data_IF_310241877485
#
_entry.id   IF_310241877485
#
_cell.length_a   1.000
_cell.length_b   1.000
_cell.length_c   1.000
_cell.angle_alpha   90.00
_cell.angle_beta   90.00
_cell.angle_gamma   90.00
#
_symmetry.space_group_name_H-M   'P 1'
#
loop_
_entity.id
_entity.type
_entity.pdbx_description
1 polymer ?
#
# COMPACT_ATOMS: atom_id res chain seq x y z
N UNK A 1 -24.94 27.77 4.20
CA UNK A 1 -25.33 26.56 2.73
C UNK A 1 -23.90 26.19 2.23
N UNK A 2 -23.20 27.37 1.68
CA UNK A 2 -22.03 26.86 0.57
C UNK A 2 -20.71 26.58 1.50
N UNK A 3 -20.69 26.73 2.77
CA UNK A 3 -19.76 26.84 4.02
C UNK A 3 -20.14 25.80 4.54
N UNK A 4 -21.02 25.26 4.84
CA UNK A 4 -20.91 23.74 5.61
C UNK A 4 -20.77 22.55 3.97
N UNK A 5 -21.11 22.94 3.07
CA UNK A 5 -21.32 21.97 1.99
C UNK A 5 -19.69 21.60 1.49
N UNK A 6 -19.12 22.53 1.64
CA UNK A 6 -17.19 23.02 1.55
C UNK A 6 -16.25 22.41 2.78
N UNK A 7 -17.10 22.49 4.02
CA UNK A 7 -16.59 22.22 5.13
C UNK A 7 -16.77 20.36 5.09
N UNK A 8 -18.16 19.74 4.58
CA UNK A 8 -18.45 18.58 4.71
C UNK A 8 -17.43 17.91 3.59
N UNK A 9 -17.22 18.51 2.70
CA UNK A 9 -16.55 18.07 1.58
C UNK A 9 -14.95 18.15 1.82
N UNK A 10 -14.66 19.22 2.56
CA UNK A 10 -12.80 18.95 2.98
C UNK A 10 -12.25 18.06 4.06
N UNK A 11 -13.58 17.76 5.13
CA UNK A 11 -13.67 16.55 6.23
C UNK A 11 -13.41 15.10 5.32
N UNK A 12 -14.48 14.80 4.30
CA UNK A 12 -14.54 13.79 3.34
C UNK A 12 -13.13 13.58 2.62
N UNK A 13 -12.26 14.45 2.27
CA UNK A 13 -11.28 14.68 1.37
C UNK A 13 -9.96 14.71 2.10
N UNK A 14 -10.18 14.71 3.26
CA UNK A 14 -9.23 14.30 4.36
C UNK A 14 -9.32 12.80 4.83
N UNK A 15 -10.75 12.54 5.14
CA UNK A 15 -10.88 10.86 5.85
C UNK A 15 -10.91 10.38 4.67
N UNK A 16 -10.60 10.20 3.60
CA UNK A 16 -10.62 9.15 2.31
C UNK A 16 -9.88 7.50 2.87
N UNK A 17 -8.91 8.06 3.44
CA UNK A 17 -7.85 7.19 3.94
C UNK A 17 -8.20 6.37 5.40
N UNK A 18 -8.81 7.01 6.11
CA UNK A 18 -9.26 6.96 7.99
C UNK A 18 -10.74 6.01 7.14
N UNK A 19 -11.52 6.56 6.32
CA UNK A 19 -12.94 5.95 6.25
C UNK A 19 -12.86 4.12 5.80
N UNK A 20 -11.44 3.81 5.03
CA UNK A 20 -11.33 2.73 4.20
C UNK A 20 -10.98 2.04 5.22
N UNK A 21 -10.32 2.04 6.87
CA UNK A 21 -9.85 1.86 8.07
C UNK A 21 -11.07 1.53 8.69
N UNK A 22 -11.75 2.75 9.05
CA UNK A 22 -13.15 2.52 10.50
C UNK A 22 -14.30 2.91 9.55
N UNK A 23 -14.70 2.76 8.65
CA UNK A 23 -16.47 3.34 8.41
C UNK A 23 -16.71 2.76 6.88
N UNK A 24 -16.35 2.22 5.90
CA UNK A 24 -16.71 1.32 4.85
C UNK A 24 -17.41 -0.10 4.75
N UNK A 25 -18.71 0.18 5.29
CA UNK A 25 -19.31 -1.74 5.03
C UNK A 25 -19.61 -1.54 3.16
N UNK A 26 -19.78 -1.07 2.59
CA UNK A 26 -20.10 -0.86 1.06
C UNK A 26 -18.56 -1.18 0.80
N UNK A 27 -17.75 -0.59 0.63
CA UNK A 27 -15.92 -0.90 0.65
C UNK A 27 -15.83 -2.35 1.35
N UNK A 28 -16.31 -2.78 1.99
CA UNK A 28 -16.05 -3.76 2.54
C UNK A 28 -16.40 -4.82 1.90
N UNK A 29 -18.09 -4.75 1.10
CA UNK A 29 -18.45 -5.43 0.28
C UNK A 29 -17.85 -5.53 -0.77
N UNK A 30 -17.13 -4.65 -1.63
CA UNK A 30 -16.23 -4.92 -2.78
C UNK A 30 -14.81 -5.01 -2.51
N UNK A 31 -14.28 -4.90 -1.35
CA UNK A 31 -12.62 -5.27 -0.91
C UNK A 31 -12.62 -6.57 -0.87
N UNK A 32 -13.77 -7.33 -0.19
CA UNK A 32 -13.85 -8.58 -0.28
C UNK A 32 -14.09 -9.53 -1.58
N UNK A 33 -14.84 -8.77 -2.52
CA UNK A 33 -14.58 -9.38 -3.69
C UNK A 33 -13.14 -9.19 -4.34
N UNK A 34 -13.01 -8.37 -4.17
CA UNK A 34 -11.54 -7.63 -4.53
C UNK A 34 -10.50 -8.40 -3.58
N UNK A 35 -10.45 -8.88 -2.70
CA UNK A 35 -9.17 -9.55 -1.95
C UNK A 35 -9.08 -10.65 -2.58
N UNK A 36 -9.91 -10.99 -3.10
CA UNK A 36 -9.56 -13.02 -3.44
C UNK A 36 -8.85 -12.53 -5.04
N UNK A 37 -8.46 -11.33 -5.23
CA UNK A 37 -7.33 -11.27 -6.41
C UNK A 37 -6.07 -11.29 -6.03
N UNK A 38 -5.73 -10.21 -4.79
CA UNK A 38 -4.81 -10.06 -3.97
C UNK A 38 -3.73 -11.35 -3.23
N UNK A 39 -4.40 -12.27 -3.27
CA UNK A 39 -3.50 -13.17 -2.40
C UNK A 39 -2.39 -14.21 -2.92
N UNK A 40 -2.77 -14.15 -4.32
CA UNK A 40 -1.13 -14.55 -4.85
C UNK A 40 -0.60 -14.10 -6.08
N UNK A 41 -0.52 -12.49 -6.16
CA UNK A 41 0.23 -11.70 -7.29
C UNK A 41 0.85 -10.88 -6.89
N UNK A 42 1.25 -10.83 -6.05
CA UNK A 42 2.28 -9.34 -5.45
C UNK A 42 3.85 -10.36 -5.84
N UNK A 43 4.19 -9.78 -6.84
CA UNK A 43 5.77 -10.30 -6.74
C UNK A 43 6.87 -9.21 -5.85
N UNK A 44 7.39 -10.36 -5.26
CA UNK A 44 8.38 -10.06 -4.31
C UNK A 44 9.72 -10.61 -4.87
N UNK A 45 11.01 -10.17 -4.77
CA UNK A 45 12.54 -10.29 -4.84
C UNK A 45 12.86 -11.37 -3.62
N UNK A 46 13.88 -12.06 -3.78
CA UNK A 46 14.62 -12.56 -2.94
C UNK A 46 15.04 -11.42 -1.64
N UNK A 47 15.50 -10.62 -2.34
CA UNK A 47 16.26 -9.51 -1.45
C UNK A 47 15.25 -8.42 -0.79
N UNK A 48 13.91 -8.55 -1.13
CA UNK A 48 12.98 -8.02 0.27
C UNK A 48 12.79 -8.72 1.00
N UNK A 49 13.11 -8.10 2.92
CA UNK A 49 12.80 -8.54 3.44
C UNK A 49 14.38 -8.42 4.43
N UNK A 50 15.32 -8.89 4.09
CA UNK A 50 16.68 -8.90 4.27
C UNK A 50 17.53 -8.77 3.30
N UNK A 51 18.53 -7.73 2.98
CA UNK A 51 18.30 -6.46 3.35
C UNK A 51 17.52 -5.18 3.36
N UNK A 52 16.81 -5.63 2.41
CA UNK A 52 15.94 -4.55 1.81
C UNK A 52 14.60 -4.32 2.52
N UNK A 53 14.80 -3.09 3.02
CA UNK A 53 13.09 -2.96 3.81
C UNK A 53 12.55 -1.36 3.52
N UNK A 54 12.85 -1.12 2.05
CA UNK A 54 12.34 0.17 1.26
C UNK A 54 10.84 0.18 1.21
N UNK A 55 9.89 -1.60 0.94
CA UNK A 55 8.67 -1.67 0.97
C UNK A 55 7.89 -1.31 2.13
N UNK A 56 8.63 -1.63 3.25
CA UNK A 56 7.83 -1.60 4.64
C UNK A 56 7.54 0.23 4.88
N UNK A 57 8.41 1.12 4.83
CA UNK A 57 8.94 2.47 4.85
C UNK A 57 7.66 2.73 4.05
N UNK A 58 7.47 2.72 2.33
CA UNK A 58 6.21 3.01 1.73
C UNK A 58 4.71 2.76 2.22
N UNK A 59 4.74 1.64 3.26
CA UNK A 59 3.41 1.28 3.13
C UNK A 59 2.00 1.72 4.26
N UNK A 60 1.48 2.71 3.87
CA UNK A 60 1.24 3.61 4.93
C UNK A 60 0.71 2.72 6.46
N UNK A 61 -0.38 1.94 6.16
CA UNK A 61 -0.64 1.03 7.12
C UNK A 61 0.16 0.09 7.86
N UNK A 62 1.81 0.39 7.42
CA UNK A 62 3.02 -0.75 8.09
C UNK A 62 2.50 -2.06 7.55
N UNK A 63 1.88 -3.11 7.10
CA UNK A 63 1.55 -4.17 7.14
C UNK A 63 2.42 -5.10 6.51
N UNK A 64 3.86 -4.77 6.11
CA UNK A 64 4.79 -5.32 5.65
C UNK A 64 5.82 -5.46 7.02
N UNK A 65 6.24 -6.42 7.15
CA UNK A 65 7.11 -7.29 8.34
C UNK A 65 7.86 -6.83 8.04
N UNK A 66 9.19 -6.25 8.78
CA UNK A 66 10.42 -6.51 8.87
C UNK A 66 11.04 -7.74 8.33
N UNK A 67 10.54 -8.94 8.05
CA UNK A 67 10.59 -10.07 7.48
C UNK A 67 10.97 -10.22 6.24
N UNK A 68 9.73 -9.49 5.84
CA UNK A 68 9.38 -9.48 4.08
C UNK A 68 8.21 -9.80 3.87
N UNK A 69 7.48 -10.27 5.17
CA UNK A 69 5.93 -10.82 5.09
C UNK A 69 5.26 -10.25 4.86
N UNK A 70 4.36 -10.07 3.96
CA UNK A 70 2.75 -9.20 4.40
C UNK A 70 1.86 -9.81 4.78
N UNK A 71 1.29 -8.89 5.92
CA UNK A 71 -0.05 -9.26 6.86
C UNK A 71 -1.41 -9.14 6.17
N UNK A 72 -1.79 -9.72 5.55
CA UNK A 72 -3.05 -9.39 4.90
C UNK A 72 -4.06 -9.06 5.95
N UNK A 73 -3.98 -9.40 6.96
CA UNK A 73 -5.31 -9.02 8.05
C UNK A 73 -5.16 -7.12 7.67
N UNK A 74 -4.17 -6.51 7.75
CA UNK A 74 -3.97 -4.88 7.82
C UNK A 74 -3.36 -4.76 6.66
N UNK A 75 -3.56 -5.04 5.60
CA UNK A 75 -3.01 -4.53 4.33
C UNK A 75 -4.72 -4.28 3.16
N UNK A 76 -4.52 -3.20 3.31
CA UNK A 76 -5.29 -2.37 2.21
C UNK A 76 -5.80 -2.61 0.85
N UNK A 77 -4.65 -3.20 0.04
CA UNK A 77 -4.64 -3.45 -1.50
C UNK A 77 -4.39 -2.34 -2.05
N UNK A 78 -3.37 -1.07 -1.56
CA UNK A 78 -3.05 0.05 -1.99
C UNK A 78 -2.13 0.13 -3.09
N UNK A 79 -1.03 -0.67 -3.11
CA UNK A 79 -0.11 -1.36 -3.99
C UNK A 79 0.57 -0.65 -4.58
N UNK A 80 1.20 -0.13 -3.73
CA UNK A 80 1.90 1.04 -3.46
C UNK A 80 3.08 0.55 -3.43
N UNK A 81 3.28 -0.79 -2.89
CA UNK A 81 5.03 -1.43 -2.86
C UNK A 81 5.12 -2.34 -4.29
N UNK A 82 4.50 -2.43 -4.96
CA UNK A 82 4.23 -3.06 -6.42
C UNK A 82 4.81 -1.47 -7.48
N UNK A 83 4.10 -0.74 -7.04
CA UNK A 83 4.58 0.92 -7.39
C UNK A 83 6.21 0.51 -7.61
N UNK A 84 6.60 0.54 -6.35
CA UNK A 84 7.76 0.77 -5.66
C UNK A 84 8.60 -0.10 -6.35
N UNK A 85 8.34 -1.69 -6.19
CA UNK A 85 8.92 -2.56 -6.85
C UNK A 85 9.17 -2.27 -8.45
N UNK A 86 8.70 -2.02 -9.42
CA UNK A 86 8.83 -1.77 -10.32
C UNK A 86 9.40 -0.52 -11.15
N UNK A 87 9.48 0.60 -10.06
CA UNK A 87 10.20 1.07 -10.36
C UNK A 87 11.89 1.37 -10.39
N UNK A 88 12.83 1.41 -11.13
CA UNK A 88 13.65 0.85 -11.34
C UNK A 88 14.77 2.04 -10.25
N UNK A 89 14.25 3.69 -10.64
CA UNK A 89 15.16 4.34 -9.63
C UNK A 89 14.66 4.66 -8.10
N UNK A 90 13.99 4.02 -7.68
CA UNK A 90 13.63 3.73 -6.26
C UNK A 90 13.83 2.42 -5.99
N UNK A 91 13.72 1.39 -6.03
CA UNK A 91 13.92 0.45 -6.04
C UNK A 91 15.61 0.03 -5.40
N UNK A 92 16.30 -0.10 -4.14
CA UNK A 92 17.38 -0.29 -4.01
C UNK A 92 18.19 -1.37 -4.82
N UNK A 93 17.51 -2.72 -4.99
CA UNK A 93 18.16 -3.73 -5.44
C UNK A 93 18.33 -3.26 -6.80
N UNK A 94 17.33 -2.45 -7.66
CA UNK A 94 17.23 -2.25 -8.76
C UNK A 94 18.15 -0.95 -9.09
N UNK A 95 18.42 -0.17 -8.56
CA UNK A 95 19.59 0.62 -8.30
C UNK A 95 21.02 0.69 -8.01
N UNK A 96 21.17 -0.75 -7.66
CA UNK A 96 22.89 -1.19 -7.02
C UNK A 96 23.01 -1.93 -8.34
N UNK A 97 21.61 -2.64 -9.27
CA UNK A 97 22.46 -3.30 -9.83
C UNK A 97 22.85 -2.58 -11.80
N UNK A 98 22.15 -1.03 -11.18
CA UNK A 98 21.99 0.14 -12.43
C UNK A 98 23.27 0.51 -11.83
N UNK A 99 23.55 0.81 -10.87
CA UNK A 99 25.48 1.18 -10.40
C UNK A 99 26.37 0.62 -10.80
N UNK A 100 26.11 -0.79 -10.38
CA UNK A 100 27.51 -1.40 -11.07
C UNK A 100 27.53 -2.16 -12.60
N UNK A 101 26.94 -1.47 -13.32
CA UNK A 101 26.90 -1.39 -14.67
C UNK A 101 27.26 -0.29 -15.55
#
# INVERSE_FOLDING_TARGET
>A
LIIWATFLLVINLFVERAYCRYLCPLGAGLALMGKVRLINFLKRRKECGKPCKACNKVCPTGAILNTGKINMNECLGCLDCQVMFNDFAKCPPLVAMRKNN
#
